data_IF_398566436300
#
_entry.id   IF_398566436300
#
_cell.length_a   1.000
_cell.length_b   1.000
_cell.length_c   1.000
_cell.angle_alpha   90.00
_cell.angle_beta   90.00
_cell.angle_gamma   90.00
#
_symmetry.space_group_name_H-M   'P 1'
#
loop_
_entity.id
_entity.type
_entity.pdbx_description
1 polymer ?
#
# COMPACT_ATOMS: atom_id res chain seq x y z
N UNK A 1 14.27 23.69 -3.20
CA UNK A 1 13.54 22.75 -3.69
C UNK A 1 12.85 22.45 -5.32
N UNK A 2 13.90 21.59 -5.93
CA UNK A 2 13.14 22.06 -7.48
C UNK A 2 12.56 20.94 -7.92
N UNK A 3 11.56 22.02 -8.52
CA UNK A 3 9.91 20.83 -9.04
C UNK A 3 10.68 20.05 -9.64
N UNK A 4 10.55 18.88 -9.52
CA UNK A 4 10.50 17.29 -10.77
C UNK A 4 9.69 17.25 -11.91
N UNK A 5 10.03 17.52 -12.77
CA UNK A 5 9.68 17.24 -14.13
C UNK A 5 9.56 16.11 -13.92
N UNK A 6 8.04 15.32 -14.37
CA UNK A 6 7.77 14.09 -14.06
C UNK A 6 8.10 13.78 -15.99
N UNK A 7 8.94 12.70 -15.72
CA UNK A 7 9.64 12.47 -17.22
C UNK A 7 8.15 11.86 -18.09
N UNK A 8 7.62 12.33 -19.16
CA UNK A 8 6.81 12.04 -20.00
C UNK A 8 7.32 10.84 -20.97
N UNK A 9 8.01 10.06 -20.20
CA UNK A 9 8.19 8.77 -21.50
C UNK A 9 7.21 7.22 -21.18
N UNK A 10 6.86 7.01 -22.28
CA UNK A 10 5.73 5.94 -22.38
C UNK A 10 6.30 4.35 -21.54
N UNK A 11 5.51 4.44 -20.43
CA UNK A 11 5.47 3.44 -19.12
C UNK A 11 6.03 2.16 -20.09
N UNK A 12 5.38 1.88 -21.14
CA UNK A 12 5.80 0.25 -22.32
C UNK A 12 6.75 -0.06 -22.12
N UNK A 13 7.81 0.87 -22.57
CA UNK A 13 9.19 1.41 -22.89
C UNK A 13 10.21 1.01 -21.87
N UNK A 14 9.77 1.10 -20.52
CA UNK A 14 10.59 0.81 -19.42
C UNK A 14 10.84 -0.52 -18.30
N UNK A 15 9.13 -0.95 -18.47
CA UNK A 15 9.38 -2.30 -17.53
C UNK A 15 10.49 -3.34 -18.58
N UNK A 16 11.11 -3.96 -17.16
CA UNK A 16 12.53 -4.57 -17.24
C UNK A 16 12.13 -5.83 -16.92
N UNK A 17 11.79 -6.34 -15.49
CA UNK A 17 11.45 -7.55 -15.02
C UNK A 17 10.06 -7.95 -15.22
N UNK A 18 9.67 -9.70 -15.29
CA UNK A 18 8.74 -10.33 -15.59
C UNK A 18 8.07 -10.75 -14.38
N UNK A 19 6.99 -11.31 -14.36
CA UNK A 19 6.49 -12.28 -13.34
C UNK A 19 7.55 -13.33 -13.11
N UNK A 20 8.02 -14.38 -12.10
CA UNK A 20 8.76 -15.13 -11.80
C UNK A 20 10.10 -14.82 -12.14
N UNK A 21 10.67 -13.34 -12.26
CA UNK A 21 12.50 -12.88 -12.30
C UNK A 21 12.53 -12.68 -11.07
N UNK A 22 14.00 -12.86 -10.44
CA UNK A 22 14.51 -13.08 -9.35
C UNK A 22 15.01 -11.45 -9.06
N UNK A 23 14.64 -10.99 -7.61
CA UNK A 23 14.67 -9.65 -8.05
C UNK A 23 16.28 -9.34 -7.59
N UNK A 24 16.82 -8.35 -8.09
CA UNK A 24 17.65 -7.91 -7.99
C UNK A 24 18.38 -7.48 -7.09
N UNK A 25 17.59 -6.21 -6.66
CA UNK A 25 17.76 -5.31 -5.59
C UNK A 25 16.41 -5.33 -4.41
N UNK A 26 16.79 -4.76 -3.05
CA UNK A 26 15.72 -4.93 -2.21
C UNK A 26 15.20 -3.66 -3.03
N UNK A 27 13.95 -3.08 -2.84
CA UNK A 27 13.65 -1.78 -3.15
C UNK A 27 12.24 -1.97 -3.90
N UNK A 28 11.35 -0.59 -3.84
CA UNK A 28 9.83 -0.52 -4.15
C UNK A 28 9.71 -0.72 -6.04
N UNK A 29 9.19 -1.81 -6.34
CA UNK A 29 9.00 -1.94 -7.78
C UNK A 29 7.37 -0.92 -8.06
N UNK A 30 7.10 -0.43 -9.68
CA UNK A 30 5.83 0.08 -9.89
C UNK A 30 5.39 -0.78 -10.87
N UNK A 31 4.36 -1.43 -10.90
CA UNK A 31 3.78 -2.18 -11.59
C UNK A 31 2.95 -1.60 -12.74
N UNK A 32 3.61 -2.29 -14.22
CA UNK A 32 3.09 -1.56 -15.75
C UNK A 32 1.83 -1.38 -16.32
N UNK A 33 0.92 -1.67 -15.02
CA UNK A 33 0.04 -1.98 -15.74
C UNK A 33 -0.77 -1.08 -14.75
N UNK A 34 -1.04 -1.20 -13.76
CA UNK A 34 -1.90 -0.62 -12.94
C UNK A 34 -1.20 0.99 -12.45
N UNK A 35 0.03 0.82 -12.38
CA UNK A 35 1.19 1.97 -11.62
C UNK A 35 1.25 1.91 -10.29
N UNK A 36 0.48 0.65 -9.58
CA UNK A 36 0.80 0.73 -8.70
C UNK A 36 2.08 0.09 -7.65
N UNK A 37 2.93 0.50 -6.73
CA UNK A 37 3.67 0.36 -5.65
C UNK A 37 4.07 -1.23 -5.23
N UNK A 38 5.00 -1.91 -5.05
CA UNK A 38 4.78 -3.26 -4.24
C UNK A 38 6.44 -3.45 -3.79
N UNK A 39 7.03 -4.05 -2.92
CA UNK A 39 8.37 -3.80 -2.08
C UNK A 39 8.63 -5.31 -2.08
N UNK A 40 9.89 -5.47 -2.92
CA UNK A 40 10.09 -6.76 -2.99
C UNK A 40 11.77 -6.85 -2.36
N UNK A 41 12.41 -7.41 -1.72
CA UNK A 41 13.27 -8.04 -1.07
C UNK A 41 14.11 -8.45 -2.24
N UNK A 42 15.73 -8.26 -2.46
CA UNK A 42 16.61 -8.93 -3.23
C UNK A 42 16.79 -10.49 -2.67
N UNK A 43 16.53 -11.36 -3.88
CA UNK A 43 16.46 -12.26 -4.11
C UNK A 43 15.54 -13.65 -3.51
N UNK A 44 14.13 -12.92 -3.78
CA UNK A 44 12.70 -13.06 -3.65
C UNK A 44 12.22 -13.19 -5.30
N UNK A 45 11.24 -13.72 -5.79
CA UNK A 45 10.83 -13.96 -7.06
C UNK A 45 9.86 -12.44 -7.39
N UNK A 46 9.74 -11.95 -8.19
CA UNK A 46 8.51 -11.19 -8.52
C UNK A 46 7.09 -11.73 -8.49
N UNK A 47 5.64 -11.47 -7.91
CA UNK A 47 5.01 -12.33 -8.00
C UNK A 47 3.80 -11.29 -8.63
N UNK A 48 2.79 -12.14 -8.95
CA UNK A 48 1.97 -11.00 -10.00
C UNK A 48 1.15 -9.66 -9.06
N UNK A 49 0.67 -9.17 -9.46
CA UNK A 49 0.19 -7.62 -8.81
C UNK A 49 -0.99 -7.56 -8.31
N UNK A 50 -1.01 -7.82 -7.16
CA UNK A 50 -2.39 -7.83 -6.45
C UNK A 50 -3.25 -7.36 -6.50
N UNK A 51 -3.03 -5.92 -7.04
CA UNK A 51 -4.29 -5.09 -7.46
C UNK A 51 -4.93 -5.63 -8.92
N UNK A 52 -3.88 -5.85 -9.53
CA UNK A 52 -4.37 -6.46 -10.62
C UNK A 52 -5.50 -7.84 -11.25
N UNK A 53 -4.75 -8.33 -9.67
CA UNK A 53 -5.28 -9.81 -9.72
C UNK A 53 -6.76 -9.08 -9.29
N UNK A 54 -6.97 -8.60 -8.09
CA UNK A 54 -8.36 -7.70 -7.59
C UNK A 54 -8.95 -7.07 -8.77
N UNK A 55 -8.45 -6.42 -9.60
CA UNK A 55 -9.14 -6.29 -10.76
C UNK A 55 -9.33 -6.65 -11.72
N UNK A 56 -9.56 -8.23 -12.00
CA UNK A 56 -9.76 -9.05 -13.22
C UNK A 56 -8.69 -8.89 -14.40
N UNK A 57 -7.86 -7.68 -14.06
CA UNK A 57 -6.81 -7.94 -15.56
C UNK A 57 -6.20 -8.90 -16.01
N UNK A 58 -6.43 -9.32 -17.25
CA UNK A 58 -5.81 -10.30 -17.73
C UNK A 58 -4.16 -10.01 -18.35
N UNK A 59 -3.60 -8.84 -18.66
CA UNK A 59 -2.76 -8.55 -19.27
C UNK A 59 -1.37 -8.69 -17.88
N UNK A 60 -0.51 -9.57 -18.27
CA UNK A 60 0.73 -9.94 -17.68
C UNK A 60 1.17 -8.34 -17.62
N UNK A 61 1.32 -8.23 -15.90
CA UNK A 61 2.02 -7.18 -15.35
C UNK A 61 3.61 -7.18 -15.16
N UNK A 62 4.30 -6.49 -15.71
CA UNK A 62 5.67 -6.42 -15.34
C UNK A 62 6.16 -5.34 -14.28
N UNK A 63 7.04 -5.35 -13.98
CA UNK A 63 7.90 -4.78 -12.84
C UNK A 63 9.01 -3.62 -13.46
N UNK A 64 8.67 -2.81 -12.69
CA UNK A 64 10.20 -1.66 -12.84
C UNK A 64 10.33 -0.65 -11.56
N UNK A 65 11.76 -0.51 -11.66
CA UNK A 65 12.37 -0.37 -9.90
C UNK A 65 12.18 1.59 -10.21
N UNK A 66 11.50 1.80 -9.24
CA UNK A 66 11.53 3.41 -8.96
C UNK A 66 12.66 3.78 -8.88
N UNK A 67 13.35 5.11 -8.90
CA UNK A 67 14.03 5.74 -8.30
C UNK A 67 14.67 5.95 -6.93
N UNK A 68 13.27 5.23 -6.17
CA UNK A 68 13.58 5.08 -4.93
C UNK A 68 13.47 3.98 -4.07
N UNK A 69 15.16 3.77 -3.43
CA UNK A 69 15.26 2.63 -2.90
C UNK A 69 14.88 2.55 -1.34
N UNK A 70 14.02 1.53 -1.18
CA UNK A 70 13.88 0.86 0.13
C UNK A 70 14.79 0.75 0.97
N UNK A 71 15.46 1.53 1.67
CA UNK A 71 16.68 0.83 2.48
C UNK A 71 15.56 -0.35 3.62
N UNK A 72 15.85 -1.46 3.35
CA UNK A 72 15.33 -2.66 4.25
C UNK A 72 16.36 -2.52 5.49
N UNK A 73 15.83 -1.57 6.26
CA UNK A 73 16.97 -1.17 7.95
C UNK A 73 16.79 -2.59 8.47
N UNK A 74 16.10 -3.40 7.82
CA UNK A 74 16.46 -4.92 8.60
C UNK A 74 17.94 -5.93 8.93
N UNK A 75 18.43 -4.95 9.37
CA UNK A 75 20.12 -5.50 10.01
C UNK A 75 20.00 -6.87 10.60
N UNK A 76 19.95 -8.19 10.33
CA UNK A 76 20.03 -9.16 11.29
C UNK A 76 21.36 -9.12 11.87
N UNK A 77 20.27 -8.83 13.43
CA UNK A 77 21.97 -8.46 14.45
C UNK A 77 21.91 -9.89 14.91
N UNK A 78 21.35 -11.07 15.31
CA UNK A 78 22.17 -12.47 15.19
C UNK A 78 23.57 -12.63 14.64
N UNK A 79 23.34 -11.95 13.19
CA UNK A 79 24.83 -12.53 12.14
C UNK A 79 25.59 -11.85 12.83
N UNK A 80 25.25 -10.55 13.46
CA UNK A 80 27.01 -9.42 14.08
C UNK A 80 27.12 -10.05 15.02
N UNK A 81 26.41 -10.38 16.06
CA UNK A 81 26.75 -11.04 17.65
C UNK A 81 27.40 -12.60 17.02
N UNK A 82 27.45 -13.35 15.88
CA UNK A 82 28.06 -14.41 16.25
C UNK A 82 29.34 -14.40 14.91
N UNK A 83 29.51 -13.00 14.48
CA UNK A 83 31.15 -12.17 14.22
C UNK A 83 31.98 -11.45 15.11
N UNK A 84 31.37 -11.34 16.06
CA UNK A 84 31.82 -10.76 17.41
C UNK A 84 32.16 -11.98 18.42
N UNK A 85 31.37 -12.62 18.41
CA UNK A 85 31.39 -13.77 19.05
C UNK A 85 32.56 -14.16 19.74
N UNK A 86 33.36 -13.92 21.26
CA UNK A 86 34.49 -14.66 21.28
C UNK A 86 34.83 -16.03 21.03
N UNK A 87 35.79 -16.93 21.14
CA UNK A 87 36.16 -18.55 21.20
C UNK A 87 35.30 -19.18 22.01
N UNK A 88 36.20 -18.62 23.78
CA UNK A 88 35.11 -18.89 24.60
C UNK A 88 33.76 -18.81 24.57
N UNK A 89 32.81 -17.98 24.00
CA UNK A 89 31.84 -17.42 24.25
C UNK A 89 31.02 -18.73 23.25
N UNK A 90 31.40 -18.81 22.18
CA UNK A 90 30.94 -20.56 21.46
C UNK A 90 31.49 -21.71 21.89
N UNK A 91 32.29 -21.68 22.51
CA UNK A 91 32.81 -22.60 23.46
C UNK A 91 31.43 -23.50 24.19
N UNK A 92 31.36 -22.43 25.32
CA UNK A 92 30.38 -22.32 26.51
C UNK A 92 28.84 -22.36 25.35
N UNK A 93 28.37 -21.83 24.74
CA UNK A 93 27.15 -22.05 24.26
C UNK A 93 27.04 -23.41 23.21
N UNK A 94 28.17 -24.17 23.01
CA UNK A 94 28.03 -25.48 23.10
C UNK A 94 28.14 -26.34 23.38
N UNK A 95 28.56 -26.37 24.59
CA UNK A 95 28.50 -27.22 25.90
C UNK A 95 27.45 -26.74 26.29
N UNK A 96 26.44 -25.84 26.41
CA UNK A 96 25.49 -25.95 26.88
C UNK A 96 24.16 -26.33 26.02
N UNK A 97 24.64 -25.89 24.62
CA UNK A 97 23.79 -26.64 24.05
C UNK A 97 23.49 -28.56 24.12
N UNK A 98 24.46 -28.94 23.97
CA UNK A 98 24.84 -30.66 24.13
C UNK A 98 24.08 -30.53 25.81
N UNK A 99 24.60 -29.99 27.10
CA UNK A 99 24.23 -30.42 28.05
C UNK A 99 22.23 -30.26 28.38
N UNK A 100 21.79 -28.83 27.79
CA UNK A 100 20.48 -28.98 27.35
C UNK A 100 19.63 -30.14 26.50
N UNK A 101 20.60 -30.48 25.79
CA UNK A 101 19.67 -31.83 24.96
C UNK A 101 19.24 -32.89 25.93
N UNK A 102 17.82 -33.96 24.93
CA UNK A 102 17.72 -35.06 25.64
C UNK A 102 18.64 -36.26 25.61
N UNK A 103 19.78 -36.06 24.52
CA UNK A 103 20.82 -37.46 24.69
C UNK A 103 22.12 -37.22 25.78
N UNK A 104 22.24 -36.07 26.24
CA UNK A 104 22.84 -36.01 27.67
C UNK A 104 22.11 -36.83 28.70
N UNK A 105 20.92 -36.41 29.02
CA UNK A 105 20.18 -36.89 29.67
C UNK A 105 19.92 -39.17 29.81
N UNK A 106 20.03 -39.46 28.63
CA UNK A 106 20.20 -40.80 28.08
C UNK A 106 21.77 -41.21 28.65
N UNK A 107 22.67 -40.52 28.10
CA UNK A 107 23.58 -40.86 28.78
C UNK A 107 24.39 -40.75 30.24
N UNK A 108 23.61 -40.00 30.78
CA UNK A 108 23.90 -39.65 32.20
C UNK A 108 23.35 -41.39 32.81
N UNK A 109 22.21 -41.50 32.61
CA UNK A 109 21.21 -42.78 33.38
C UNK A 109 22.32 -44.22 32.61
N UNK A 110 22.88 -43.96 31.30
CA UNK A 110 23.38 -45.19 31.10
C UNK A 110 24.48 -45.13 31.70
N UNK A 111 25.28 -44.17 31.49
CA UNK A 111 26.88 -44.37 33.14
C UNK A 111 26.46 -44.53 34.42
N UNK A 112 25.55 -43.78 34.83
CA UNK A 112 24.97 -44.22 36.29
C UNK A 112 24.75 -45.64 36.05
N UNK A 113 23.95 -46.20 35.56
CA UNK A 113 23.23 -47.42 35.46
C UNK A 113 24.71 -48.38 35.26
N UNK A 114 25.65 -48.50 34.70
CA UNK A 114 26.76 -49.17 34.32
C UNK A 114 27.59 -48.79 34.99
N UNK A 115 27.92 -47.70 36.27
CA UNK A 115 28.25 -47.46 37.24
C UNK A 115 28.46 -48.31 38.45
N UNK A 116 26.46 -48.38 38.75
CA UNK A 116 26.63 -48.85 39.88
C UNK A 116 26.32 -50.84 39.20
N UNK A 117 26.14 -50.97 38.68
CA UNK A 117 26.24 -52.51 38.03
C UNK A 117 27.86 -53.38 37.69
N UNK A 118 28.55 -52.07 37.43
CA UNK A 118 30.08 -52.63 37.63
C UNK A 118 30.49 -52.29 39.17
N UNK A 119 29.66 -51.32 40.10
CA UNK A 119 30.60 -51.64 41.55
C UNK A 119 29.60 -52.80 42.40
N UNK A 120 28.49 -52.78 42.29
CA UNK A 120 27.61 -54.66 42.79
C UNK A 120 28.40 -55.63 42.60
N UNK A 121 29.48 -55.42 41.53
CA UNK A 121 30.02 -57.04 40.91
C UNK A 121 29.79 -57.71 40.17
N UNK A 122 28.49 -57.24 39.10
CA UNK A 122 28.05 -57.98 38.22
C UNK A 122 29.26 -58.30 37.40
N UNK A 123 30.46 -57.41 37.22
CA UNK A 123 30.95 -57.57 36.28
C UNK A 123 32.43 -58.38 36.64
N UNK A 124 33.02 -59.32 37.86
CA UNK A 124 33.48 -59.54 38.80
C UNK A 124 33.92 -58.82 40.06
N UNK A 125 34.78 -59.55 41.21
CA UNK A 125 34.89 -58.85 42.35
C UNK A 125 36.18 -57.77 42.23
N UNK A 126 37.01 -58.33 41.09
CA UNK A 126 37.77 -57.40 40.58
C UNK A 126 37.85 -55.70 40.06
N UNK A 127 36.40 -55.64 39.80
CA UNK A 127 35.90 -54.85 39.03
C UNK A 127 35.32 -53.86 40.19
N UNK A 128 35.05 -54.17 41.77
CA UNK A 128 34.44 -53.23 42.52
C UNK A 128 35.79 -52.06 43.11
N UNK A 129 35.12 -51.28 42.68
CA UNK A 129 36.08 -49.61 42.96
C UNK A 129 35.42 -48.70 43.93
N UNK A 130 34.33 -48.61 43.99
CA UNK A 130 33.33 -47.70 44.71
C UNK A 130 32.51 -47.82 45.00
N UNK A 131 32.79 -48.87 46.59
CA UNK A 131 31.64 -49.36 46.88
C UNK A 131 30.75 -48.57 47.61
N UNK A 132 29.07 -48.95 47.51
CA UNK A 132 28.40 -48.03 48.45
C UNK A 132 28.82 -47.70 49.60
N UNK A 133 28.93 -46.27 49.97
CA UNK A 133 27.69 -45.19 49.43
C UNK A 133 28.25 -44.64 47.93
N UNK A 134 29.06 -45.01 47.34
CA UNK A 134 29.60 -45.06 45.39
C UNK A 134 30.15 -43.03 46.27
N UNK A 135 31.22 -43.01 46.74
CA UNK A 135 31.87 -41.74 47.06
C UNK A 135 32.61 -41.09 45.85
N UNK A 136 33.30 -41.90 45.13
CA UNK A 136 34.11 -40.82 43.81
C UNK A 136 33.18 -40.91 42.98
N UNK A 137 31.77 -41.97 42.81
CA UNK A 137 30.84 -41.47 41.63
C UNK A 137 30.52 -39.49 42.28
N UNK A 138 29.83 -40.07 43.74
CA UNK A 138 29.29 -38.51 43.49
C UNK A 138 30.27 -36.99 44.04
N UNK A 139 31.74 -37.29 44.07
CA UNK A 139 32.84 -36.07 44.19
C UNK A 139 32.72 -35.77 42.37
N UNK A 140 32.73 -37.31 41.32
CA UNK A 140 32.70 -36.27 40.13
C UNK A 140 32.17 -35.72 39.59
N UNK A 141 30.48 -36.12 39.65
CA UNK A 141 29.64 -35.81 39.52
C UNK A 141 29.32 -34.76 39.82
N UNK A 142 29.20 -34.34 41.22
CA UNK A 142 29.45 -33.07 42.01
C UNK A 142 30.37 -31.76 41.30
N UNK A 143 31.68 -32.16 41.11
CA UNK A 143 32.62 -31.15 40.18
C UNK A 143 32.31 -31.30 38.88
N UNK A 144 31.53 -32.02 38.17
CA UNK A 144 30.83 -32.06 36.72
C UNK A 144 29.45 -30.87 36.96
N UNK A 145 28.99 -31.09 37.85
CA UNK A 145 28.13 -30.18 37.87
C UNK A 145 27.77 -28.66 37.85
N UNK A 146 29.21 -28.32 38.91
CA UNK A 146 29.86 -27.16 39.00
C UNK A 146 29.93 -26.65 37.60
N UNK A 147 30.87 -27.27 36.78
CA UNK A 147 31.30 -26.46 35.38
C UNK A 147 30.26 -26.45 34.78
N UNK A 148 29.44 -27.38 34.17
CA UNK A 148 27.97 -27.24 33.48
C UNK A 148 27.11 -26.05 34.42
N UNK A 149 26.90 -25.64 35.45
CA UNK A 149 26.18 -24.68 35.86
C UNK A 149 26.85 -22.95 35.62
N UNK A 150 28.06 -22.92 35.62
CA UNK A 150 28.77 -22.15 35.12
C UNK A 150 29.23 -21.77 33.47
N UNK A 151 29.22 -22.80 33.01
CA UNK A 151 29.00 -22.74 31.61
C UNK A 151 27.22 -22.30 30.79
N UNK A 152 26.42 -22.84 31.50
CA UNK A 152 25.13 -22.28 31.58
C UNK A 152 24.40 -21.20 32.05
N UNK A 153 25.61 -20.21 32.96
CA UNK A 153 25.44 -19.40 33.67
C UNK A 153 26.09 -18.42 32.70
N UNK A 154 27.22 -18.67 31.86
CA UNK A 154 28.03 -17.41 30.80
C UNK A 154 26.83 -17.84 29.67
N UNK A 155 26.59 -18.47 29.14
CA UNK A 155 25.20 -18.19 28.00
C UNK A 155 24.05 -17.85 28.23
N UNK A 156 23.73 -18.26 29.50
CA UNK A 156 22.44 -17.75 29.95
C UNK A 156 22.62 -15.98 29.76
N UNK A 157 24.13 -15.36 30.18
CA UNK A 157 24.63 -14.04 30.13
C UNK A 157 24.18 -13.50 29.24
N UNK A 158 24.91 -14.25 28.22
CA UNK A 158 25.32 -13.44 27.01
C UNK A 158 23.61 -13.46 26.11
N UNK A 159 23.36 -14.77 26.24
CA UNK A 159 21.75 -14.59 25.88
C UNK A 159 21.11 -13.45 26.10
N UNK A 160 21.10 -13.05 27.56
CA UNK A 160 20.57 -11.76 28.12
C UNK A 160 20.81 -10.57 27.21
N UNK A 161 22.65 -10.44 27.27
CA UNK A 161 22.95 -8.81 26.76
C UNK A 161 22.38 -8.92 25.49
N UNK A 162 22.25 -10.08 24.22
CA UNK A 162 21.77 -9.92 23.08
C UNK A 162 20.29 -9.69 22.88
N UNK A 163 19.46 -10.43 23.83
CA UNK A 163 18.06 -9.68 24.17
C UNK A 163 18.18 -8.43 23.99
N UNK A 164 18.80 -7.67 25.20
CA UNK A 164 18.94 -6.81 25.66
C UNK A 164 19.20 -5.56 24.29
N UNK A 165 20.44 -5.71 23.65
CA UNK A 165 20.91 -5.22 22.27
C UNK A 165 19.58 -5.46 21.22
N UNK A 166 18.94 -6.00 21.20
CA UNK A 166 17.48 -6.57 20.41
C UNK A 166 16.50 -5.23 20.84
N UNK A 167 16.10 -5.70 22.04
CA UNK A 167 15.34 -4.51 22.20
C UNK A 167 15.34 -3.36 22.32
N UNK A 168 16.54 -2.66 22.57
CA UNK A 168 17.33 -1.69 21.93
C UNK A 168 16.63 -1.29 20.56
N UNK A 169 17.19 -1.93 19.68
CA UNK A 169 17.61 -2.07 18.21
C UNK A 169 15.48 -2.22 17.92
N UNK A 170 15.11 -2.67 18.39
CA UNK A 170 13.45 -2.75 17.78
C UNK A 170 12.86 -1.69 18.03
N UNK A 171 13.69 -0.83 19.14
CA UNK A 171 12.94 0.38 20.07
C UNK A 171 12.93 1.73 19.40
N UNK A 172 14.20 1.59 18.60
CA UNK A 172 15.06 2.59 17.72
C UNK A 172 14.20 2.51 16.37
N UNK A 173 13.97 1.24 16.14
CA UNK A 173 13.21 1.13 14.37
C UNK A 173 11.65 1.79 14.70
N UNK A 174 11.04 1.45 16.15
CA UNK A 174 9.73 2.00 16.48
C UNK A 174 9.49 3.12 16.43
N UNK A 175 10.70 4.05 16.80
CA UNK A 175 10.62 5.13 17.13
C UNK A 175 10.78 5.92 15.61
N UNK A 176 11.42 5.61 14.85
CA UNK A 176 11.93 5.85 13.03
C UNK A 176 9.91 5.43 12.51
N UNK A 177 9.51 4.59 12.92
CA UNK A 177 8.41 3.93 12.23
C UNK A 177 7.09 5.18 12.53
N UNK A 178 7.10 5.35 14.00
CA UNK A 178 6.44 6.37 14.49
C UNK A 178 6.49 7.51 13.85
N UNK A 179 7.52 8.17 13.78
CA UNK A 179 8.02 9.23 12.87
C UNK A 179 7.39 9.56 11.64
N UNK A 180 8.06 8.05 10.78
CA UNK A 180 7.42 7.93 9.20
C UNK A 180 5.85 8.04 8.91
N UNK A 181 5.28 7.30 9.97
CA UNK A 181 3.48 7.39 10.17
C UNK A 181 3.23 8.59 10.57
N UNK A 182 3.78 9.33 11.62
CA UNK A 182 3.67 11.00 11.48
C UNK A 182 3.92 11.83 10.44
N UNK A 183 4.82 11.80 9.83
CA UNK A 183 5.40 11.98 9.17
C UNK A 183 4.14 11.69 7.31
N UNK A 184 3.43 10.51 6.89
CA UNK A 184 2.46 10.28 6.34
C UNK A 184 1.05 11.16 6.77
N UNK A 185 0.49 10.73 7.65
CA UNK A 185 -0.23 11.96 8.00
C UNK A 185 -0.94 13.46 8.39
N UNK A 186 0.88 13.69 8.22
CA UNK A 186 0.24 15.04 7.84
C UNK A 186 0.44 15.24 5.92
N UNK A 187 1.10 14.60 5.14
CA UNK A 187 0.71 14.96 3.90
C UNK A 187 -0.40 14.40 3.75
N UNK A 188 -1.28 13.30 4.73
CA UNK A 188 -2.74 13.20 4.27
C UNK A 188 -3.08 14.23 4.61
N UNK A 189 -3.17 14.79 5.55
CA UNK A 189 -3.95 16.09 6.27
C UNK A 189 -3.72 16.90 5.05
N UNK A 190 -2.54 17.08 4.44
CA UNK A 190 -2.09 18.54 3.71
C UNK A 190 -3.13 18.36 2.46
N UNK A 191 -3.27 16.79 1.52
CA UNK A 191 -3.86 16.36 0.81
C UNK A 191 -5.19 16.80 1.11
N UNK A 192 -5.58 16.20 2.01
CA UNK A 192 -7.04 16.52 2.29
C UNK A 192 -8.07 17.94 2.61
N UNK A 193 -6.90 18.85 2.59
CA UNK A 193 -7.20 20.24 3.01
C UNK A 193 -6.78 20.95 1.66
N UNK A 194 -6.02 20.42 0.42
CA UNK A 194 -6.02 20.68 -0.93
C UNK A 194 -7.53 20.25 -1.93
N UNK A 195 -8.09 18.95 -0.88
CA UNK A 195 -9.29 18.80 -1.33
C UNK A 195 -10.69 18.89 -1.19
N UNK A 196 -10.52 19.26 -0.34
CA UNK A 196 -11.40 20.58 0.53
C UNK A 196 -11.76 21.95 -0.32
N UNK A 197 -10.84 22.83 -0.54
CA UNK A 197 -10.37 23.77 -1.46
C UNK A 197 -10.79 23.77 -2.62
N UNK A 198 -10.28 22.60 -3.10
CA UNK A 198 -10.91 22.71 -4.46
C UNK A 198 -12.42 22.54 -4.72
N UNK A 199 -13.42 21.55 -3.46
CA UNK A 199 -14.64 21.32 -2.88
C UNK A 199 -15.27 22.70 -2.94
N UNK A 200 -14.96 23.64 -2.07
CA UNK A 200 -15.34 24.72 -1.72
C UNK A 200 -15.54 25.84 -3.31
N UNK A 201 -14.09 26.11 -4.04
CA UNK A 201 -13.95 26.47 -5.06
C UNK A 201 -14.99 25.96 -6.22
N UNK A 202 -14.77 25.10 -6.08
CA UNK A 202 -16.43 24.34 -7.12
C UNK A 202 -17.21 24.52 -6.97
N UNK A 203 -18.16 24.59 -5.67
CA UNK A 203 -19.51 25.21 -5.22
C UNK A 203 -19.48 26.68 -5.56
N UNK A 204 -18.21 27.56 -5.59
CA UNK A 204 -18.33 29.05 -5.89
C UNK A 204 -18.87 29.05 -7.16
N UNK A 205 -18.14 28.23 -8.19
CA UNK A 205 -18.35 28.75 -9.75
C UNK A 205 -19.53 27.93 -9.98
N UNK A 206 -20.17 26.84 -9.25
CA UNK A 206 -21.61 26.68 -9.28
C UNK A 206 -22.54 28.42 -8.85
N UNK A 207 -22.50 28.76 -8.10
CA UNK A 207 -23.32 29.82 -7.45
C UNK A 207 -22.98 30.66 -8.40
N UNK A 208 -21.99 31.39 -8.63
CA UNK A 208 -21.59 32.31 -9.97
C UNK A 208 -22.40 31.90 -11.42
N UNK A 209 -22.06 30.59 -11.63
CA UNK A 209 -22.81 30.14 -12.59
C UNK A 209 -24.30 29.98 -12.90
N UNK A 210 -25.08 29.73 -11.59
CA UNK A 210 -26.37 29.99 -11.92
C UNK A 210 -26.81 31.81 -11.61
N UNK A 211 -26.07 32.19 -10.49
CA UNK A 211 -26.34 33.52 -10.74
C UNK A 211 -26.73 34.95 -12.44
N UNK A 212 -25.25 34.06 -13.10
CA UNK A 212 -24.82 35.00 -14.64
C UNK A 212 -26.22 33.76 -15.44
N UNK A 213 -26.28 32.38 -15.16
CA UNK A 213 -27.92 31.77 -15.75
C UNK A 213 -29.07 32.97 -15.77
N UNK A 214 -29.15 33.07 -14.51
CA UNK A 214 -30.41 34.26 -14.36
C UNK A 214 -30.19 35.57 -15.17
N UNK A 215 -29.30 36.15 -14.59
CA UNK A 215 -29.03 37.06 -15.32
C UNK A 215 -29.49 37.42 -16.92
N UNK A 216 -28.68 36.22 -17.63
CA UNK A 216 -28.66 35.60 -19.11
C UNK A 216 -30.20 35.61 -19.25
N UNK A 217 -31.16 35.44 -18.45
CA UNK A 217 -32.87 34.85 -18.92
C UNK A 217 -33.35 36.43 -18.63
N UNK A 218 -32.99 37.09 -17.58
CA UNK A 218 -33.64 38.47 -17.95
C UNK A 218 -33.47 39.35 -18.87
N UNK A 219 -32.35 39.45 -19.25
CA UNK A 219 -31.69 40.22 -20.66
C UNK A 219 -32.41 39.51 -22.11
N UNK A 220 -32.72 38.49 -21.76
CA UNK A 220 -33.55 37.78 -22.97
C UNK A 220 -34.78 38.34 -22.75
N UNK A 221 -35.44 37.98 -21.39
CA UNK A 221 -36.77 39.07 -21.47
C UNK A 221 -37.21 40.14 -22.11
N UNK A 222 -36.20 41.32 -21.39
CA UNK A 222 -35.99 42.54 -21.82
C UNK A 222 -35.52 42.80 -23.17
N UNK A 223 -34.39 41.96 -23.95
CA UNK A 223 -34.75 41.73 -25.48
C UNK A 223 -35.85 41.59 -26.02
N UNK A 224 -36.74 40.82 -25.74
CA UNK A 224 -38.03 40.19 -25.82
C UNK A 224 -39.04 41.14 -26.19
N UNK A 225 -38.96 41.80 -24.43
CA UNK A 225 -39.62 43.08 -24.82
C UNK A 225 -39.40 44.10 -25.53
N UNK A 226 -38.17 44.69 -25.95
CA UNK A 226 -37.81 45.71 -26.79
C UNK A 226 -38.02 44.95 -28.28
N UNK A 227 -38.35 43.63 -28.70
CA UNK A 227 -38.11 43.10 -29.65
C UNK A 227 -39.76 43.35 -30.22
N UNK A 228 -40.49 43.30 -29.00
CA UNK A 228 -42.12 43.67 -29.02
C UNK A 228 -42.76 44.75 -29.58
N UNK A 229 -42.16 45.41 -28.85
CA UNK A 229 -42.18 47.14 -28.85
C UNK A 229 -41.87 48.03 -30.64
N UNK A 230 -41.24 47.16 -31.52
CA UNK A 230 -40.84 47.65 -32.69
C UNK A 230 -42.12 47.79 -33.53
N UNK A 231 -42.33 48.70 -33.52
CA UNK A 231 -43.51 48.40 -34.93
C UNK A 231 -43.29 47.66 -35.99
N UNK A 232 -44.27 46.75 -36.25
CA UNK A 232 -44.02 46.40 -37.88
C UNK A 232 -43.68 47.12 -39.12
N UNK A 233 -44.55 48.31 -38.89
CA UNK A 233 -44.57 49.51 -40.13
C UNK A 233 -43.38 49.76 -40.23
N UNK A 234 -42.26 49.79 -38.88
CA UNK A 234 -40.34 50.09 -38.88
C UNK A 234 -39.69 49.50 -39.55
N UNK A 235 -40.37 48.09 -39.40
CA UNK A 235 -39.49 47.03 -40.07
C UNK A 235 -39.61 47.08 -41.68
N UNK A 236 -41.01 47.22 -41.78
CA UNK A 236 -41.10 47.30 -43.35
C UNK A 236 -40.83 48.19 -44.17
N UNK A 237 -40.40 49.62 -43.93
CA UNK A 237 -39.93 50.77 -44.54
C UNK A 237 -38.56 50.52 -44.48
N UNK A 238 -37.53 49.84 -43.53
CA UNK A 238 -36.44 49.90 -43.22
C UNK A 238 -35.87 48.65 -44.17
N UNK A 239 -36.88 47.74 -44.65
CA UNK A 239 -36.41 46.72 -45.68
C UNK A 239 -36.67 47.25 -46.94
N UNK A 240 -37.90 47.80 -47.16
CA UNK A 240 -37.64 48.36 -48.68
C UNK A 240 -36.74 49.34 -49.25
N UNK A 241 -36.28 50.05 -48.03
CA UNK A 241 -35.16 51.49 -48.17
C UNK A 241 -33.96 50.46 -48.11
N UNK A 242 -33.56 49.79 -47.95
CA UNK A 242 -32.09 48.80 -47.80
C UNK A 242 -32.43 47.82 -49.13
N UNK A 243 -33.65 47.07 -49.02
CA UNK A 243 -33.80 46.46 -50.96
C UNK A 243 -33.85 47.31 -52.46
N UNK A 244 -34.15 48.42 -52.06
CA UNK A 244 -34.02 49.65 -52.95
C UNK A 244 -32.31 50.39 -53.13
N UNK A 245 -31.71 50.11 -52.27
CA UNK A 245 -30.25 50.72 -52.41
C UNK A 245 -29.60 49.54 -52.88
N UNK A 246 -29.47 48.08 -52.74
CA UNK A 246 -28.89 46.93 -52.76
C UNK A 246 -29.51 46.59 -54.36
N UNK A 247 -30.52 46.88 -54.76
CA UNK A 247 -30.84 46.78 -56.57
C UNK A 247 -31.59 45.28 -56.38
N UNK A 248 -32.09 44.56 -55.45
CA UNK A 248 -32.45 43.37 -55.37
C UNK A 248 -34.02 42.95 -55.43
N UNK A 249 -34.13 42.70 -56.45
CA UNK A 249 -36.01 42.58 -56.87
C UNK A 249 -36.42 41.18 -55.90
N UNK A 250 -37.81 41.12 -55.44
CA UNK A 250 -37.97 40.39 -54.78
C UNK A 250 -38.57 39.46 -55.59
N UNK A 251 -38.50 38.04 -55.90
CA UNK A 251 -38.80 36.81 -56.82
C UNK A 251 -39.26 35.99 -55.49
N UNK A 252 -41.06 36.34 -55.87
CA UNK A 252 -41.99 35.81 -54.77
C UNK A 252 -41.73 34.24 -55.73
N UNK A 253 -41.15 33.26 -54.71
CA UNK A 253 -41.63 32.01 -54.44
C UNK A 253 -42.66 31.66 -53.60
N UNK A 254 -43.58 30.78 -54.47
CA UNK A 254 -44.27 30.07 -53.97
C UNK A 254 -43.99 29.25 -52.62
N UNK A 255 -44.39 28.99 -51.33
CA UNK A 255 -43.96 28.16 -50.59
C UNK A 255 -44.54 26.92 -50.75
N UNK A 256 -43.83 25.93 -51.39
CA UNK A 256 -43.99 24.61 -51.40
C UNK A 256 -43.57 24.46 -49.65
N UNK A 257 -44.82 23.54 -49.78
CA UNK A 257 -45.66 23.25 -48.19
C UNK A 257 -44.15 22.09 -47.61
N UNK A 258 -43.35 22.84 -46.82
CA UNK A 258 -42.71 22.24 -45.67
C UNK A 258 -43.62 21.76 -44.35
N UNK A 259 -43.45 20.16 -44.93
CA UNK A 259 -44.26 19.36 -43.54
C UNK A 259 -44.12 19.46 -42.25
N UNK A 260 -44.83 20.12 -41.46
CA UNK A 260 -44.91 20.39 -40.09
C UNK A 260 -44.20 19.20 -39.46
N UNK A 261 -43.18 18.44 -39.17
CA UNK A 261 -42.90 17.30 -38.72
C UNK A 261 -41.46 17.37 -38.09
N UNK A 262 -41.27 18.62 -37.32
CA UNK A 262 -40.05 18.90 -36.48
C UNK A 262 -40.12 19.48 -35.03
N UNK A 263 -41.24 20.05 -34.75
CA UNK A 263 -41.71 20.04 -33.56
C UNK A 263 -41.63 19.03 -32.16
N UNK A 264 -41.70 17.72 -32.89
CA UNK A 264 -42.36 16.44 -31.74
C UNK A 264 -40.61 16.03 -30.81
N UNK A 265 -39.74 16.20 -31.33
CA UNK A 265 -38.10 16.07 -30.44
C UNK A 265 -38.38 16.86 -29.13
N UNK A 266 -38.59 17.97 -29.26
CA UNK A 266 -38.64 19.09 -27.78
C UNK A 266 -38.93 18.72 -26.65
N UNK A 267 -40.43 17.38 -26.83
CA UNK A 267 -40.82 16.96 -25.92
C UNK A 267 -40.65 15.40 -25.22
N UNK A 268 -39.44 14.63 -26.05
CA UNK A 268 -39.01 13.59 -25.77
C UNK A 268 -37.31 13.86 -24.86
N UNK A 269 -36.94 14.94 -25.18
CA UNK A 269 -35.49 15.05 -24.72
C UNK A 269 -35.99 15.96 -23.12
N UNK A 270 -36.80 16.32 -22.87
CA UNK A 270 -37.84 16.79 -21.66
C UNK A 270 -37.76 15.60 -20.82
N UNK A 271 -38.18 14.95 -21.22
CA UNK A 271 -38.95 13.22 -20.45
C UNK A 271 -37.87 12.24 -20.13
N UNK A 272 -36.67 12.29 -21.11
CA UNK A 272 -35.20 11.66 -20.67
C UNK A 272 -34.17 12.20 -19.88
N UNK A 273 -34.36 13.35 -19.70
CA UNK A 273 -33.83 14.16 -18.82
C UNK A 273 -34.64 14.09 -17.00
N UNK A 274 -35.66 14.40 -16.74
CA UNK A 274 -36.64 13.87 -15.55
C UNK A 274 -36.26 12.40 -15.26
N UNK A 275 -36.60 11.82 -16.34
CA UNK A 275 -35.96 9.80 -16.01
C UNK A 275 -34.49 9.77 -15.48
N UNK A 276 -33.73 10.65 -15.85
CA UNK A 276 -32.28 10.51 -15.18
C UNK A 276 -32.00 10.95 -14.02
N UNK A 277 -32.65 12.21 -13.87
CA UNK A 277 -32.70 12.55 -12.56
C UNK A 277 -33.79 12.07 -11.39
N UNK A 278 -34.56 11.36 -11.69
CA UNK A 278 -35.12 10.33 -10.43
C UNK A 278 -34.40 8.97 -10.46
N UNK A 279 -33.60 8.43 -11.23
CA UNK A 279 -32.92 7.15 -11.09
C UNK A 279 -31.85 7.64 -10.26
N UNK A 280 -30.91 8.58 -10.52
CA UNK A 280 -29.79 9.02 -9.76
C UNK A 280 -30.06 9.32 -8.13
N UNK A 281 -30.90 9.95 -7.98
CA UNK A 281 -31.57 9.87 -6.50
C UNK A 281 -31.80 8.96 -6.01
N UNK A 282 -32.64 7.61 -6.66
CA UNK A 282 -32.63 6.59 -5.75
C UNK A 282 -31.38 5.74 -5.60
N UNK A 283 -30.67 5.95 -6.56
CA UNK A 283 -29.42 4.62 -6.34
C UNK A 283 -28.70 5.83 -4.87
N UNK A 284 -28.43 6.45 -4.86
CA UNK A 284 -27.53 7.58 -3.83
C UNK A 284 -28.57 6.92 -2.36
N UNK A 285 -29.78 6.44 -2.14
CA UNK A 285 -30.58 6.25 -0.88
C UNK A 285 -30.73 5.39 -0.89
N UNK A 286 -30.30 4.31 -2.00
CA UNK A 286 -29.96 2.59 -1.14
C UNK A 286 -28.94 2.31 -1.14
N UNK A 287 -27.64 3.07 -1.37
CA UNK A 287 -26.51 2.81 -0.93
C UNK A 287 -26.25 3.86 0.35
N UNK A 288 -27.06 4.58 0.89
CA UNK A 288 -27.21 4.89 2.19
C UNK A 288 -27.81 4.06 3.33
N UNK A 289 -28.13 2.66 3.03
CA UNK A 289 -28.85 1.64 3.47
C UNK A 289 -28.47 0.15 4.00
N UNK A 290 -26.77 0.57 3.01
CA UNK A 290 -26.37 -0.94 3.37
C UNK A 290 -24.65 -0.33 4.18
N UNK A 291 -24.97 1.04 4.62
CA UNK A 291 -23.19 0.83 5.61
C UNK A 291 -23.74 1.38 6.68
N UNK A 292 -24.86 0.99 7.20
CA UNK A 292 -24.96 0.75 8.65
C UNK A 292 -24.95 -0.57 9.66
#
# INVERSE_FOLDING_TARGET
MAKKRFSVIPKSIKAKYSWGDKVPASGIYECSVCGNYEAFKKGEFFSQCQDCINSHREEENKWYVTNEFLYFISKNMNIEFDRIASFHVKVADKITEWAGSMGFVYFHILWFAWWILANEGYFGPKYVFDPFPYGLLTMIVSLEAIFLATFIMISQNISGKKSELRAEHEYQVNLETEKNVAELLAIIKEMRRESELKHETIDDIKETVEEIAEHTEEEKEDIKEHIEKVPESDLEQKTEEILDEAGIDIIETTPEEVPLSKSIEKKSMAKKIKKKKTKKLNVKKTKKSVKK
#
